data_IF_876905818205
#
_entry.id   IF_876905818205
#
_cell.length_a   1.000
_cell.length_b   1.000
_cell.length_c   1.000
_cell.angle_alpha   90.00
_cell.angle_beta   90.00
_cell.angle_gamma   90.00
#
_symmetry.space_group_name_H-M   'P 1'
#
loop_
_entity.id
_entity.type
_entity.pdbx_description
1 polymer ?
#
# COMPACT_ATOMS: atom_id res chain seq x y z
N UNK A 1 29.74 8.11 -13.66
CA UNK A 1 30.11 8.84 -12.46
C UNK A 1 29.22 9.49 -11.59
N UNK A 2 27.89 8.64 -11.02
CA UNK A 2 27.40 9.38 -10.38
C UNK A 2 26.79 8.31 -9.28
N UNK A 3 27.21 7.28 -8.83
CA UNK A 3 27.12 6.74 -7.49
C UNK A 3 26.95 7.80 -6.07
N UNK A 4 26.24 7.36 -5.46
CA UNK A 4 25.42 8.47 -4.12
C UNK A 4 24.68 9.24 -4.48
N UNK A 5 23.41 9.03 -4.66
CA UNK A 5 22.38 10.16 -3.72
C UNK A 5 21.43 8.98 -2.69
N UNK A 6 21.17 8.70 -1.77
CA UNK A 6 20.58 8.60 -1.05
C UNK A 6 19.20 7.77 -1.28
N UNK A 7 19.46 6.65 -0.27
CA UNK A 7 17.82 5.76 -0.26
C UNK A 7 17.11 6.54 0.61
N UNK A 8 16.94 7.80 0.37
CA UNK A 8 15.58 8.31 1.94
C UNK A 8 14.56 9.49 0.71
N UNK A 9 14.48 8.89 -0.14
CA UNK A 9 13.69 9.93 -1.18
C UNK A 9 12.65 9.15 -1.73
N UNK A 10 12.75 8.07 -1.72
CA UNK A 10 11.97 7.03 -2.91
C UNK A 10 10.51 6.34 -2.39
N UNK A 11 10.06 6.72 -1.32
CA UNK A 11 8.97 6.25 -0.71
C UNK A 11 7.79 7.67 -0.97
N UNK A 12 8.29 8.71 -0.95
CA UNK A 12 7.26 10.51 -0.99
C UNK A 12 7.23 10.06 -1.90
N UNK A 13 6.86 9.89 -3.15
CA UNK A 13 6.28 9.93 -4.57
C UNK A 13 4.73 9.62 -4.76
N UNK A 14 4.35 8.07 -4.19
CA UNK A 14 3.29 7.76 -4.54
C UNK A 14 1.91 7.70 -3.41
N UNK A 15 1.77 8.62 -2.34
CA UNK A 15 1.00 9.05 -1.29
C UNK A 15 1.04 10.23 -1.25
N UNK A 16 0.70 11.45 -2.04
CA UNK A 16 0.94 12.99 -1.69
C UNK A 16 -0.50 13.49 -2.28
N UNK A 17 -1.28 12.86 -1.80
CA UNK A 17 -2.81 13.91 -1.51
C UNK A 17 -3.48 12.87 -1.09
N UNK A 18 -4.57 13.46 0.44
CA UNK A 18 -5.45 13.00 1.19
C UNK A 18 -5.06 12.10 2.25
N UNK A 19 -3.96 12.33 3.71
CA UNK A 19 -4.58 12.15 4.97
C UNK A 19 -4.16 13.18 5.59
N UNK A 20 -4.84 14.08 5.90
CA UNK A 20 -5.33 15.46 7.36
C UNK A 20 -4.77 14.65 8.59
N UNK A 21 -3.64 14.91 8.87
CA UNK A 21 -2.57 15.17 10.29
C UNK A 21 -3.99 14.76 11.29
N UNK A 22 -4.02 13.17 11.87
CA UNK A 22 -4.93 12.84 13.42
C UNK A 22 -3.30 12.51 13.73
N UNK A 23 -3.07 13.27 14.45
CA UNK A 23 -1.84 12.79 15.77
C UNK A 23 -2.00 12.23 16.58
N UNK A 24 -2.22 10.70 16.54
CA UNK A 24 -2.43 9.81 17.56
C UNK A 24 -1.34 9.85 17.84
N UNK A 25 -0.92 10.45 19.64
CA UNK A 25 0.15 10.27 20.18
C UNK A 25 1.05 8.80 20.80
N UNK A 26 2.12 8.79 20.80
CA UNK A 26 2.76 7.37 21.23
C UNK A 26 2.00 6.71 22.39
N UNK A 27 1.23 5.92 22.32
CA UNK A 27 0.72 4.56 23.32
C UNK A 27 1.50 3.89 22.83
N UNK A 28 2.27 2.97 23.60
CA UNK A 28 2.37 1.22 23.53
C UNK A 28 1.51 1.09 24.45
N UNK A 29 0.11 1.21 24.02
CA UNK A 29 -1.25 0.57 24.75
C UNK A 29 -1.16 -0.07 25.52
N UNK A 30 -1.07 -0.31 26.86
CA UNK A 30 -1.25 -0.72 27.83
C UNK A 30 -2.12 0.41 29.24
N UNK A 31 -3.17 0.08 29.57
CA UNK A 31 -3.18 1.04 30.52
C UNK A 31 -3.29 -0.18 31.60
N UNK A 32 -2.18 -0.03 32.66
CA UNK A 32 -1.54 -0.90 32.87
C UNK A 32 -1.42 -1.40 34.94
N UNK A 33 -2.86 -1.27 35.42
CA UNK A 33 -2.72 -1.39 36.93
C UNK A 33 -3.26 -3.00 36.91
N UNK A 34 -3.49 -3.50 36.35
CA UNK A 34 -4.30 -5.01 36.34
C UNK A 34 -3.81 -6.15 35.89
N UNK A 35 -2.87 -5.77 35.08
CA UNK A 35 -1.97 -7.06 34.34
C UNK A 35 -0.85 -7.48 34.20
N UNK A 36 -0.27 -8.04 35.15
CA UNK A 36 1.30 -8.58 35.12
C UNK A 36 1.71 -8.89 33.76
N UNK A 37 2.39 -8.27 32.77
CA UNK A 37 3.05 -9.30 31.69
C UNK A 37 3.51 -10.33 32.05
N UNK A 38 3.51 -11.18 31.29
CA UNK A 38 4.13 -12.77 31.50
C UNK A 38 4.63 -13.01 30.05
N UNK A 39 5.92 -13.07 30.12
CA UNK A 39 6.99 -13.64 28.94
C UNK A 39 6.57 -14.94 27.92
N UNK A 40 6.65 -14.75 26.71
CA UNK A 40 6.29 -15.77 25.83
C UNK A 40 4.92 -14.94 25.37
N UNK A 41 3.78 -13.80 26.19
CA UNK A 41 2.33 -13.48 26.11
C UNK A 41 2.58 -12.38 25.06
N UNK A 42 2.22 -12.27 24.25
CA UNK A 42 1.62 -10.76 23.81
C UNK A 42 0.11 -10.28 24.01
N UNK A 43 -0.02 -9.22 24.06
CA UNK A 43 -1.33 -8.45 24.43
C UNK A 43 -1.53 -7.23 23.86
N UNK A 44 -2.77 -6.77 24.03
CA UNK A 44 -3.64 -6.05 23.18
C UNK A 44 -4.82 -5.32 23.93
N UNK A 45 -4.84 -3.96 24.15
CA UNK A 45 -5.73 -2.87 24.84
C UNK A 45 -6.60 -2.25 24.17
N UNK A 46 -7.82 -2.42 24.46
CA UNK A 46 -9.02 -1.59 23.83
C UNK A 46 -9.71 -1.06 24.72
N UNK A 47 -10.11 0.39 24.40
CA UNK A 47 -11.34 0.74 24.63
C UNK A 47 -12.60 1.24 23.82
N UNK A 48 -13.91 1.25 24.55
CA UNK A 48 -14.56 1.39 23.75
C UNK A 48 -15.88 2.10 24.25
N UNK A 49 -17.42 2.63 23.58
CA UNK A 49 -18.33 3.07 24.10
C UNK A 49 -19.51 1.35 25.08
N UNK A 50 -18.70 0.30 24.14
CA UNK A 50 -19.47 -1.24 24.55
C UNK A 50 -17.98 -1.98 24.84
N UNK A 51 -18.39 -2.97 25.78
CA UNK A 51 -17.66 -3.82 25.46
C UNK A 51 -17.10 -4.84 24.59
N UNK A 52 -18.02 -4.47 23.45
CA UNK A 52 -17.84 -5.31 22.02
C UNK A 52 -16.85 -4.14 21.48
N UNK A 53 -17.29 -3.19 21.34
CA UNK A 53 -16.25 -1.77 20.55
C UNK A 53 -14.62 -2.02 21.49
N UNK A 54 -14.81 -2.55 22.61
CA UNK A 54 -13.54 -2.58 23.46
C UNK A 54 -12.22 -3.41 22.90
N UNK A 55 -12.80 -4.77 22.76
CA UNK A 55 -12.86 -6.03 22.60
C UNK A 55 -11.79 -5.99 21.12
N UNK A 56 -13.02 -5.18 20.26
CA UNK A 56 -12.62 -5.39 18.71
C UNK A 56 -11.22 -4.77 18.93
N UNK A 57 -11.09 -3.34 19.45
CA UNK A 57 -10.16 -2.22 19.52
C UNK A 57 -8.82 -2.91 20.01
N UNK A 58 -8.88 -3.86 21.19
CA UNK A 58 -7.79 -5.10 21.49
C UNK A 58 -7.90 -5.72 20.92
N UNK A 59 -8.23 -6.41 20.28
CA UNK A 59 -7.97 -7.24 18.84
C UNK A 59 -7.31 -6.56 18.39
N UNK A 60 -7.50 -5.69 17.63
CA UNK A 60 -6.73 -4.51 16.53
C UNK A 60 -5.30 -4.49 17.43
N UNK A 61 -5.12 -3.75 18.29
CA UNK A 61 -3.63 -3.79 19.29
C UNK A 61 -2.86 -4.98 19.31
N UNK A 62 -3.94 -5.86 20.08
CA UNK A 62 -3.35 -7.62 19.61
C UNK A 62 -2.28 -8.02 18.78
N UNK A 63 -3.11 -8.29 17.23
CA UNK A 63 -2.61 -8.13 16.24
C UNK A 63 -1.69 -7.29 16.01
N UNK A 64 -1.52 -5.56 15.56
CA UNK A 64 -0.50 -4.81 16.08
C UNK A 64 0.79 -5.17 16.52
N UNK A 65 0.59 -5.31 17.44
CA UNK A 65 1.70 -5.51 18.63
C UNK A 65 2.69 -7.12 17.92
N UNK A 66 1.69 -8.04 17.77
CA UNK A 66 2.07 -9.31 17.46
C UNK A 66 2.82 -9.14 16.18
N UNK A 67 2.38 -8.37 15.07
CA UNK A 67 3.16 -8.39 13.83
C UNK A 67 4.34 -7.12 13.90
N UNK A 68 4.29 -5.93 14.44
CA UNK A 68 5.51 -5.46 14.99
C UNK A 68 6.45 -6.37 15.84
N UNK A 69 6.26 -6.99 16.82
CA UNK A 69 7.24 -8.28 17.50
C UNK A 69 7.76 -9.06 16.26
N UNK A 70 6.67 -10.06 15.34
CA UNK A 70 7.63 -10.71 14.54
C UNK A 70 8.52 -9.75 13.23
N UNK A 71 7.89 -8.50 13.01
CA UNK A 71 8.95 -8.19 12.45
C UNK A 71 10.20 -7.38 12.76
N UNK A 72 10.11 -7.29 14.17
CA UNK A 72 11.51 -6.70 14.91
C UNK A 72 12.53 -8.09 14.94
N UNK A 73 11.72 -9.29 15.30
CA UNK A 73 12.35 -10.54 15.79
C UNK A 73 13.42 -10.55 14.31
N UNK A 74 12.38 -10.74 13.24
CA UNK A 74 12.80 -11.31 12.20
C UNK A 74 13.85 -10.70 10.71
N UNK A 75 13.75 -8.92 11.16
CA UNK A 75 14.17 -7.77 10.33
C UNK A 75 15.32 -6.98 10.89
N UNK A 76 15.14 -7.23 12.48
CA UNK A 76 15.53 -5.42 13.25
C UNK A 76 14.69 -4.40 13.07
N UNK A 77 13.64 -4.37 12.11
CA UNK A 77 12.87 -3.29 11.89
C UNK A 77 12.02 -3.28 13.35
N UNK A 78 11.70 -1.48 12.99
CA UNK A 78 10.29 -1.65 14.18
C UNK A 78 9.72 -0.35 13.41
N UNK A 79 8.40 -0.68 12.57
CA UNK A 79 7.83 0.08 12.50
C UNK A 79 6.48 -0.08 12.71
N UNK A 80 5.23 0.78 13.09
CA UNK A 80 3.88 1.06 13.30
C UNK A 80 3.09 0.14 12.40
N UNK A 81 2.42 -0.88 12.49
CA UNK A 81 1.27 -1.41 11.67
C UNK A 81 -0.09 -1.28 12.18
N UNK A 82 -0.89 -0.58 11.43
CA UNK A 82 -1.98 0.09 11.76
C UNK A 82 -3.45 -1.39 10.83
N UNK A 83 -3.82 -1.60 12.02
CA UNK A 83 -4.93 -3.03 11.54
C UNK A 83 -5.98 -2.45 11.31
N UNK A 84 -7.48 -2.42 10.46
CA UNK A 84 -8.33 -2.28 10.45
C UNK A 84 -9.56 -2.81 11.37
N UNK A 85 -10.68 -2.79 11.62
CA UNK A 85 -11.69 -3.39 12.36
C UNK A 85 -11.98 -4.54 10.99
N UNK A 86 -11.57 -4.24 9.94
CA UNK A 86 -11.80 -5.24 8.87
C UNK A 86 -10.96 -6.39 9.06
N UNK A 87 -9.47 -5.92 9.09
CA UNK A 87 -8.90 -7.42 9.42
C UNK A 87 -8.90 -7.58 10.42
N UNK A 88 -8.92 -7.17 11.34
CA UNK A 88 -8.75 -7.83 13.06
C UNK A 88 -10.20 -9.27 13.01
N UNK A 89 -11.43 -8.37 12.62
CA UNK A 89 -12.62 -9.47 12.28
C UNK A 89 -12.35 -11.12 11.85
N UNK A 90 -11.29 -10.55 10.86
CA UNK A 90 -11.28 -11.61 9.72
C UNK A 90 -9.85 -12.99 10.33
N UNK A 91 -9.61 -12.13 11.10
CA UNK A 91 -8.75 -13.02 11.84
C UNK A 91 -8.98 -13.74 12.96
N UNK A 92 -9.25 -15.67 12.63
CA UNK A 92 -9.54 -16.28 13.33
C UNK A 92 -8.12 -16.63 14.59
N UNK A 93 -7.72 -15.27 14.94
CA UNK A 93 -7.04 -15.62 16.75
C UNK A 93 -7.60 -16.25 17.86
N UNK A 94 -7.37 -17.01 18.53
CA UNK A 94 -8.10 -17.76 19.66
C UNK A 94 -7.32 -16.35 21.29
N UNK A 95 -7.39 -15.52 21.09
CA UNK A 95 -7.24 -14.64 22.52
C UNK A 95 -7.66 -15.22 23.16
N UNK A 96 -7.44 -14.75 24.58
CA UNK A 96 -8.10 -14.67 25.93
C UNK A 96 -7.88 -13.54 26.83
N UNK A 97 -9.08 -13.12 27.50
CA UNK A 97 -9.42 -11.70 27.94
C UNK A 97 -8.73 -12.03 29.38
N UNK A 98 -7.70 -11.25 29.97
CA UNK A 98 -7.16 -11.04 31.18
C UNK A 98 -7.44 -9.99 31.67
N UNK A 99 -8.05 -8.85 31.44
CA UNK A 99 -8.61 -7.67 32.23
C UNK A 99 -10.19 -7.33 31.20
N UNK A 100 -10.66 -6.36 32.00
CA UNK A 100 -11.86 -6.14 31.70
C UNK A 100 -12.50 -5.17 32.43
N UNK A 101 -12.74 -3.99 32.45
CA UNK A 101 -13.42 -2.82 33.27
C UNK A 101 -14.39 -2.15 32.42
N UNK A 102 -15.77 -2.28 33.53
CA UNK A 102 -16.88 -1.50 32.38
C UNK A 102 -17.37 -0.26 33.82
N UNK A 103 -17.38 0.66 33.00
CA UNK A 103 -18.22 1.79 33.90
C UNK A 103 -19.31 2.59 33.06
N UNK A 104 -20.14 3.36 33.11
CA UNK A 104 -21.57 3.62 33.24
C UNK A 104 -21.38 4.14 31.84
N UNK A 105 -20.41 4.35 30.96
CA UNK A 105 -19.96 5.17 30.03
C UNK A 105 -19.41 4.28 28.95
N UNK A 106 -18.13 3.48 29.54
CA UNK A 106 -17.13 2.93 28.66
C UNK A 106 -16.88 1.87 28.90
N UNK A 107 -15.99 0.75 28.42
CA UNK A 107 -15.60 -0.34 28.62
C UNK A 107 -13.96 -0.68 28.09
N UNK A 108 -12.78 -1.02 28.74
CA UNK A 108 -11.90 -1.44 28.57
C UNK A 108 -11.34 -3.09 28.56
N UNK A 109 -10.78 -3.27 28.03
CA UNK A 109 -10.80 -5.08 27.51
C UNK A 109 -9.10 -5.02 27.11
N UNK A 110 -8.61 -6.37 28.19
CA UNK A 110 -7.18 -6.27 27.71
C UNK A 110 -7.25 -8.09 27.06
N UNK A 111 -6.64 -8.50 26.63
CA UNK A 111 -6.17 -9.69 25.41
C UNK A 111 -4.98 -10.49 25.55
N UNK A 112 -4.67 -11.14 25.51
CA UNK A 112 -3.65 -12.39 25.43
C UNK A 112 -3.60 -13.11 24.65
N UNK A 113 -2.23 -13.39 23.88
CA UNK A 113 -2.17 -14.63 23.37
C UNK A 113 -1.03 -15.09 23.47
N UNK A 114 -0.54 -16.61 23.41
CA UNK A 114 0.77 -16.76 23.59
C UNK A 114 1.76 -16.72 22.28
N UNK A 115 2.70 -16.43 22.11
CA UNK A 115 3.68 -15.94 21.04
C UNK A 115 3.65 -17.15 20.19
N UNK A 116 3.77 -18.68 20.49
CA UNK A 116 3.68 -19.44 19.91
C UNK A 116 2.52 -20.29 19.17
N UNK A 117 1.41 -19.44 19.80
CA UNK A 117 0.17 -20.12 18.84
C UNK A 117 0.17 -18.41 17.98
N UNK A 118 0.55 -17.73 18.09
CA UNK A 118 0.49 -16.23 17.07
C UNK A 118 1.70 -16.78 15.51
N UNK A 119 2.88 -17.45 16.36
CA UNK A 119 3.61 -17.68 14.92
C UNK A 119 3.39 -19.16 14.38
N UNK A 120 2.58 -19.92 14.64
CA UNK A 120 2.24 -20.78 14.42
C UNK A 120 0.74 -20.18 13.11
N UNK A 121 -0.17 -19.69 13.48
CA UNK A 121 -1.50 -19.21 13.24
C UNK A 121 -0.52 -17.77 11.62
N UNK A 122 0.49 -17.30 12.01
CA UNK A 122 0.81 -16.23 11.04
C UNK A 122 1.37 -17.17 10.22
N UNK A 123 2.76 -17.94 10.44
CA UNK A 123 2.44 -19.16 9.62
C UNK A 123 1.83 -19.79 8.60
N UNK A 124 0.89 -20.35 8.83
CA UNK A 124 -0.33 -20.48 7.84
C UNK A 124 -0.77 -19.40 7.17
N UNK A 125 -1.04 -18.53 7.74
CA UNK A 125 -1.31 -17.16 7.37
C UNK A 125 -0.59 -16.67 5.89
N UNK A 126 0.45 -16.23 6.41
CA UNK A 126 1.26 -16.52 5.55
C UNK A 126 1.47 -17.21 3.79
N UNK A 127 1.14 -18.73 4.22
CA UNK A 127 1.10 -19.38 3.31
C UNK A 127 -0.09 -19.12 2.45
N UNK A 128 -1.55 -18.99 2.95
CA UNK A 128 -2.63 -18.67 2.30
C UNK A 128 -2.48 -17.20 2.07
N UNK A 129 -1.84 -16.20 1.90
CA UNK A 129 -1.17 -14.91 1.01
C UNK A 129 -0.25 -15.52 0.01
N UNK A 130 0.79 -16.05 0.29
CA UNK A 130 1.56 -16.60 -0.63
C UNK A 130 0.68 -17.09 -2.20
N UNK A 131 -0.28 -18.26 -1.38
CA UNK A 131 -1.35 -19.02 -2.54
C UNK A 131 -2.07 -18.33 -2.78
N UNK A 132 -2.31 -17.36 -2.59
CA UNK A 132 -3.87 -16.26 -3.06
C UNK A 132 -3.17 -15.32 -4.04
N UNK A 133 -1.96 -14.54 -3.97
CA UNK A 133 -1.32 -13.54 -4.47
C UNK A 133 -0.34 -14.44 -5.44
N UNK A 134 -0.29 -15.79 -5.67
CA UNK A 134 0.56 -16.27 -6.61
C UNK A 134 -0.05 -16.05 -8.35
N UNK A 135 -1.27 -16.40 -8.39
CA UNK A 135 -1.89 -16.04 -9.62
C UNK A 135 -1.41 -15.00 -10.50
N UNK A 136 -2.02 -13.71 -9.44
CA UNK A 136 -1.44 -12.28 -9.90
C UNK A 136 -0.11 -12.08 -10.24
N UNK A 137 0.82 -12.72 -9.74
CA UNK A 137 2.18 -12.17 -9.39
C UNK A 137 2.76 -13.16 -10.90
N UNK A 138 2.58 -14.29 -11.00
CA UNK A 138 2.55 -14.85 -12.07
C UNK A 138 1.89 -14.25 -13.65
N UNK A 139 0.87 -13.53 -13.52
CA UNK A 139 0.59 -12.64 -14.86
C UNK A 139 1.20 -10.98 -14.91
N UNK A 140 1.90 -10.72 -13.77
CA UNK A 140 2.67 -9.89 -13.57
C UNK A 140 3.93 -10.07 -14.13
N UNK A 141 4.17 -11.19 -14.11
CA UNK A 141 5.84 -11.68 -14.24
C UNK A 141 5.77 -11.98 -16.19
N UNK A 142 5.11 -12.53 -16.24
CA UNK A 142 4.47 -13.31 -17.83
C UNK A 142 3.98 -12.15 -19.21
N UNK A 143 2.90 -10.99 -18.50
CA UNK A 143 2.50 -9.97 -19.31
C UNK A 143 3.50 -8.65 -20.06
N UNK A 144 2.54 -8.68 -21.26
CA UNK A 144 2.74 -7.69 -21.91
C UNK A 144 2.17 -6.26 -21.05
N UNK A 145 2.81 -5.06 -21.27
CA UNK A 145 2.42 -4.24 -20.01
C UNK A 145 0.91 -3.66 -20.07
N UNK A 146 -0.02 -3.47 -19.69
CA UNK A 146 -1.78 -3.09 -19.48
C UNK A 146 -2.20 -2.41 -18.74
N UNK A 147 -3.32 -2.65 -18.39
CA UNK A 147 -3.95 -1.64 -17.46
C UNK A 147 -4.09 -2.43 -16.61
N UNK A 148 -4.30 -3.99 -17.14
CA UNK A 148 -4.65 -5.23 -15.62
C UNK A 148 -3.63 -5.55 -15.01
N UNK A 149 -2.08 -5.02 -15.74
CA UNK A 149 -1.06 -5.98 -14.65
C UNK A 149 -0.82 -4.63 -13.81
N UNK A 150 -1.22 -3.37 -13.93
CA UNK A 150 -1.00 -2.29 -13.36
C UNK A 150 -1.86 -2.14 -11.94
N UNK A 151 -2.86 -2.66 -12.15
CA UNK A 151 -4.29 -2.65 -11.29
C UNK A 151 -3.74 -3.69 -10.49
N UNK A 152 -3.61 -4.65 -10.86
CA UNK A 152 -3.34 -6.52 -10.13
C UNK A 152 -2.03 -6.22 -9.15
N UNK A 153 -1.00 -5.44 -9.55
CA UNK A 153 0.07 -5.11 -9.27
C UNK A 153 -0.26 -4.08 -7.77
N UNK A 154 -0.44 -3.20 -7.87
CA UNK A 154 -1.41 -2.10 -7.12
C UNK A 154 -2.59 -2.74 -5.73
N UNK A 155 -3.37 -3.49 -6.36
CA UNK A 155 -4.42 -4.63 -5.88
C UNK A 155 -3.15 -5.56 -4.48
N UNK A 156 -2.40 -6.34 -4.94
CA UNK A 156 -1.49 -7.32 -4.29
C UNK A 156 -0.67 -6.16 -3.52
N UNK A 157 0.34 -5.25 -3.64
CA UNK A 157 0.82 -4.38 -2.52
C UNK A 157 -0.38 -3.68 -1.36
N UNK A 158 -1.15 -3.46 -1.68
CA UNK A 158 -2.90 -3.14 -1.08
C UNK A 158 -2.53 -3.50 -0.18
N UNK A 159 -3.03 -5.15 -0.50
CA UNK A 159 -3.46 -6.25 0.46
C UNK A 159 -2.77 -7.19 1.29
N UNK A 160 -1.41 -6.90 0.67
CA UNK A 160 -0.22 -7.07 1.60
C UNK A 160 -0.06 -6.04 2.85
N UNK A 161 -0.09 -4.77 2.67
CA UNK A 161 0.16 -3.63 3.85
C UNK A 161 -1.11 -3.43 4.67
N UNK A 162 -2.51 -4.12 4.22
CA UNK A 162 -3.61 -4.07 4.95
C UNK A 162 -3.48 -5.40 5.73
N UNK A 163 -2.06 -6.07 5.45
CA UNK A 163 -2.35 -7.68 6.09
C UNK A 163 -0.99 -7.20 7.06
N UNK A 164 -0.53 -6.27 6.67
CA UNK A 164 0.62 -5.74 7.58
C UNK A 164 2.08 -6.60 7.67
N UNK A 165 2.06 -7.18 6.16
CA UNK A 165 3.18 -8.24 6.10
C UNK A 165 3.62 -7.62 4.63
N UNK A 166 3.40 -6.53 4.26
CA UNK A 166 4.65 -5.68 3.24
C UNK A 166 6.14 -5.46 3.75
N UNK A 167 6.55 -5.53 4.99
CA UNK A 167 7.83 -5.91 5.53
C UNK A 167 8.15 -7.11 5.85
N UNK A 168 7.11 -7.84 5.33
CA UNK A 168 7.54 -9.29 6.26
C UNK A 168 8.02 -10.36 4.97
N UNK A 169 6.24 -10.04 4.50
CA UNK A 169 6.36 -11.65 3.61
C UNK A 169 7.13 -11.61 2.82
N UNK A 170 7.78 -13.13 2.68
CA UNK A 170 8.91 -13.37 1.36
C UNK A 170 8.46 -14.02 0.46
N UNK A 171 8.58 -13.49 -1.43
CA UNK A 171 8.29 -14.39 -2.09
C UNK A 171 8.09 -15.85 -2.05
N UNK A 172 9.10 -16.55 -1.96
CA UNK A 172 9.08 -17.66 -1.25
C UNK A 172 9.95 -17.96 0.04
N UNK A 173 9.37 -19.47 0.59
CA UNK A 173 9.64 -19.87 1.90
C UNK A 173 11.14 -19.76 2.28
N UNK A 174 11.66 -18.95 3.67
CA UNK A 174 13.25 -18.73 3.92
C UNK A 174 13.64 -18.04 2.59
N UNK A 175 13.51 -18.05 1.59
CA UNK A 175 14.23 -16.68 0.99
C UNK A 175 14.29 -15.29 1.62
N UNK A 176 14.94 -14.22 1.44
CA UNK A 176 15.47 -13.38 1.82
C UNK A 176 14.66 -11.61 1.28
N UNK A 177 14.03 -12.31 -0.08
CA UNK A 177 13.49 -11.41 -1.02
C UNK A 177 12.39 -11.00 -0.29
N UNK A 178 11.64 -9.72 0.23
CA UNK A 178 10.01 -9.41 0.12
C UNK A 178 9.53 -9.86 -1.31
N UNK A 179 8.08 -9.58 -0.75
CA UNK A 179 7.37 -10.04 -2.16
C UNK A 179 6.59 -8.64 -2.61
N UNK A 180 6.71 -7.73 -1.74
CA UNK A 180 6.34 -6.81 -1.65
C UNK A 180 7.45 -6.05 -2.82
N UNK A 181 9.05 -6.07 -2.27
CA UNK A 181 9.71 -5.54 -3.54
C UNK A 181 9.70 -6.20 -4.84
N UNK A 182 9.22 -7.52 -4.72
CA UNK A 182 9.47 -8.07 -6.16
C UNK A 182 7.92 -7.55 -6.96
N UNK A 183 6.84 -7.28 -6.49
CA UNK A 183 5.88 -6.45 -7.01
C UNK A 183 6.60 -5.12 -7.20
N UNK A 184 6.94 -4.39 -6.81
CA UNK A 184 7.40 -3.04 -6.84
C UNK A 184 8.87 -2.96 -8.10
N UNK A 185 9.45 -3.59 -8.12
CA UNK A 185 10.35 -4.25 -9.02
C UNK A 185 9.88 -4.42 -10.71
N UNK A 186 9.01 -5.15 -10.22
CA UNK A 186 8.26 -5.29 -11.90
C UNK A 186 7.32 -4.25 -11.97
N UNK A 187 6.64 -3.30 -11.43
CA UNK A 187 6.13 -2.09 -11.79
C UNK A 187 7.03 -1.18 -12.11
N UNK A 188 8.64 -1.40 -11.78
CA UNK A 188 9.55 -0.17 -12.51
C UNK A 188 9.77 -0.81 -13.56
N UNK A 189 10.04 -2.12 -13.91
CA UNK A 189 10.27 -3.01 -15.37
C UNK A 189 9.26 -2.51 -16.37
N UNK A 190 7.99 -2.69 -15.46
CA UNK A 190 6.72 -2.11 -16.94
C UNK A 190 6.76 -0.85 -16.93
N UNK A 191 7.28 0.12 -15.74
CA UNK A 191 7.23 1.66 -16.34
C UNK A 191 8.30 1.80 -17.43
N UNK A 192 9.66 1.22 -17.36
CA UNK A 192 10.81 1.26 -18.08
C UNK A 192 10.57 0.95 -19.50
N UNK A 193 9.71 -0.16 -20.13
CA UNK A 193 9.56 -0.59 -21.20
C UNK A 193 8.15 0.16 -22.13
N UNK A 194 7.95 1.16 -20.99
CA UNK A 194 7.04 1.74 -22.52
C UNK A 194 7.56 2.84 -22.62
N UNK A 195 6.79 3.28 -23.93
CA UNK A 195 7.43 4.71 -24.55
C UNK A 195 6.35 5.35 -25.19
N UNK A 196 6.23 6.94 -24.45
CA UNK A 196 5.25 7.85 -24.51
C UNK A 196 5.63 8.65 -25.84
N UNK A 197 5.26 8.60 -26.80
CA UNK A 197 5.14 9.69 -27.78
C UNK A 197 4.08 11.09 -28.28
N UNK A 198 4.60 11.97 -28.49
CA UNK A 198 3.36 12.80 -28.67
C UNK A 198 4.30 13.66 -29.95
N UNK A 199 3.44 13.81 -30.79
CA UNK A 199 4.04 14.71 -32.22
C UNK A 199 2.62 15.44 -32.86
N UNK A 200 2.98 17.03 -32.50
CA UNK A 200 2.02 17.57 -33.16
C UNK A 200 2.00 17.88 -34.50
N UNK A 201 1.29 18.29 -35.10
CA UNK A 201 0.84 18.26 -36.25
C UNK A 201 1.96 19.25 -37.16
N UNK A 202 2.58 20.49 -36.54
CA UNK A 202 3.74 21.42 -36.91
C UNK A 202 4.75 21.24 -36.06
N UNK A 203 4.93 20.71 -35.25
CA UNK A 203 5.91 20.35 -34.17
C UNK A 203 5.86 21.23 -33.14
N UNK A 204 4.62 22.38 -33.17
CA UNK A 204 4.28 22.90 -32.34
C UNK A 204 3.54 22.92 -31.47
N UNK A 205 2.90 22.77 -30.20
CA UNK A 205 1.52 22.98 -29.04
C UNK A 205 1.07 24.28 -29.35
N UNK A 206 -0.20 24.54 -29.48
CA UNK A 206 -1.09 25.65 -29.63
C UNK A 206 -2.46 25.10 -28.71
N UNK A 207 -2.37 26.70 -27.92
CA UNK A 207 -3.53 26.85 -26.99
C UNK A 207 -4.99 26.11 -27.03
N UNK A 208 -5.34 25.38 -26.60
CA UNK A 208 -6.70 24.91 -27.51
C UNK A 208 -6.93 24.10 -28.48
N UNK A 209 -5.38 23.02 -28.65
CA UNK A 209 -4.99 22.17 -30.00
C UNK A 209 -5.60 21.00 -28.85
N UNK A 210 -6.21 20.17 -29.97
CA UNK A 210 -6.12 18.95 -29.24
C UNK A 210 -4.81 17.60 -30.06
N UNK A 211 -4.45 17.42 -29.19
CA UNK A 211 -3.17 16.39 -29.16
C UNK A 211 -3.08 14.52 -28.89
N UNK A 212 -2.84 14.05 -29.63
CA UNK A 212 -2.80 12.76 -29.43
C UNK A 212 -1.15 12.24 -28.86
N UNK A 213 -1.74 11.79 -27.63
CA UNK A 213 -0.37 10.76 -27.42
C UNK A 213 -0.06 9.65 -27.41
N UNK A 214 0.50 8.68 -28.09
CA UNK A 214 0.76 7.43 -28.55
C UNK A 214 1.62 6.44 -26.75
N UNK A 215 1.37 5.45 -26.64
CA UNK A 215 1.40 4.82 -25.99
C UNK A 215 2.28 3.48 -26.67
N UNK A 216 3.26 2.70 -27.11
CA UNK A 216 3.80 1.99 -27.25
C UNK A 216 5.21 1.26 -25.88
N UNK A 217 4.87 -0.32 -26.22
CA UNK A 217 5.88 -1.01 -25.74
C UNK A 217 8.05 -1.11 -26.21
N UNK A 218 8.46 -1.73 -25.83
CA UNK A 218 9.66 -1.49 -26.62
C UNK A 218 9.58 -2.29 -27.84
N UNK A 219 8.66 -3.31 -28.49
CA UNK A 219 8.94 -3.57 -29.29
C UNK A 219 8.23 -2.43 -30.64
N UNK A 220 7.68 -0.94 -30.01
CA UNK A 220 6.97 -0.20 -30.80
C UNK A 220 5.35 -0.99 -31.27
N UNK A 221 4.65 -1.91 -30.33
CA UNK A 221 3.64 -2.19 -30.72
C UNK A 221 2.53 -1.14 -29.51
N UNK A 222 1.34 -1.46 -29.63
CA UNK A 222 0.39 -0.36 -29.09
C UNK A 222 -0.04 -0.81 -27.44
N UNK A 223 -0.46 -0.15 -26.77
CA UNK A 223 -0.73 -0.73 -25.24
C UNK A 223 -1.99 -0.02 -25.15
N UNK A 224 -3.06 -0.89 -24.87
CA UNK A 224 -4.28 -0.11 -24.54
C UNK A 224 -4.69 0.03 -23.07
N UNK A 225 -5.54 0.75 -22.67
CA UNK A 225 -5.97 0.93 -20.92
C UNK A 225 -5.66 1.70 -20.53
N UNK A 226 -4.21 1.73 -20.28
CA UNK A 226 -3.01 2.78 -19.30
C UNK A 226 -4.18 4.31 -19.63
N UNK A 227 -4.21 4.19 -18.05
CA UNK A 227 -4.25 6.18 -17.67
C UNK A 227 -3.43 6.77 -17.74
N UNK A 228 -3.15 7.75 -18.96
CA UNK A 228 -2.20 9.05 -19.18
C UNK A 228 -2.96 9.96 -18.26
N UNK A 229 -1.87 11.02 -17.97
CA UNK A 229 -2.17 12.35 -17.30
C UNK A 229 -1.91 13.51 -17.71
N UNK A 230 -1.81 14.20 -17.92
CA UNK A 230 -1.21 15.47 -18.74
C UNK A 230 -0.91 16.24 -17.62
N UNK A 231 0.25 16.96 -17.72
CA UNK A 231 0.14 18.61 -16.64
C UNK A 231 1.03 19.29 -17.75
N UNK A 232 0.36 20.18 -17.99
CA UNK A 232 0.94 21.91 -18.87
C UNK A 232 1.39 22.62 -18.28
N UNK A 233 2.62 23.08 -18.79
CA UNK A 233 3.52 23.90 -17.91
C UNK A 233 3.88 25.21 -19.24
N UNK A 234 4.16 26.67 -18.94
CA UNK A 234 4.83 27.59 -19.79
C UNK A 234 5.68 28.14 -19.00
N UNK A 235 6.58 28.20 -19.88
CA UNK A 235 7.77 28.71 -18.95
C UNK A 235 8.44 27.72 -17.85
N UNK A 236 7.82 27.11 -17.33
CA UNK A 236 8.32 26.28 -16.02
C UNK A 236 6.88 26.45 -15.22
N UNK A 237 6.05 27.16 -15.40
CA UNK A 237 5.14 27.71 -14.38
C UNK A 237 3.49 26.69 -15.01
N UNK A 238 2.47 25.80 -14.35
CA UNK A 238 1.76 25.21 -14.63
C UNK A 238 0.67 26.78 -15.19
N UNK A 239 0.35 25.55 -16.32
CA UNK A 239 -1.18 25.86 -17.03
C UNK A 239 -2.46 25.09 -16.76
N UNK A 240 -3.40 25.61 -16.95
CA UNK A 240 -4.79 24.64 -16.87
C UNK A 240 -5.47 24.24 -15.89
N UNK A 241 -6.86 24.33 -15.56
CA UNK A 241 -6.80 23.31 -14.18
C UNK A 241 -6.58 21.95 -14.24
N UNK A 242 -6.62 20.96 -12.72
CA UNK A 242 -6.34 19.57 -12.73
C UNK A 242 -6.35 18.77 -14.18
N UNK A 243 -5.02 17.99 -13.41
CA UNK A 243 -4.61 16.68 -14.62
C UNK A 243 -5.74 15.84 -15.27
N UNK A 244 -5.94 15.51 -16.55
CA UNK A 244 -6.87 15.17 -17.09
C UNK A 244 -6.43 13.92 -16.84
N UNK A 245 -7.01 12.89 -16.73
CA UNK A 245 -6.49 11.38 -16.99
C UNK A 245 -7.49 10.85 -18.34
N UNK A 246 -6.64 10.17 -19.03
CA UNK A 246 -7.65 9.78 -20.09
C UNK A 246 -6.93 8.15 -20.93
N UNK A 247 -7.53 6.99 -20.81
CA UNK A 247 -6.84 6.05 -21.13
C UNK A 247 -7.06 5.59 -22.55
N UNK A 248 -5.61 4.86 -22.74
CA UNK A 248 -5.44 4.57 -24.41
C UNK A 248 -6.35 3.69 -24.80
N UNK A 249 -6.43 3.96 -25.60
CA UNK A 249 -7.63 3.00 -26.43
C UNK A 249 -6.98 1.66 -27.52
N UNK A 250 -7.68 0.97 -28.03
CA UNK A 250 -7.03 -0.17 -28.61
C UNK A 250 -5.54 -0.46 -29.88
N UNK A 251 -5.37 1.19 -29.74
CA UNK A 251 -4.56 1.69 -30.83
C UNK A 251 -2.91 2.34 -29.79
N UNK A 252 -3.49 1.94 -28.87
CA UNK A 252 -2.42 2.94 -27.50
C UNK A 252 -2.98 4.39 -27.53
N UNK A 253 -3.52 4.98 -27.87
CA UNK A 253 -3.71 6.79 -27.97
C UNK A 253 -4.11 6.96 -27.16
N UNK A 254 -4.15 8.26 -26.71
CA UNK A 254 -4.77 8.82 -25.53
C UNK A 254 -5.21 10.50 -26.22
N UNK A 255 -5.86 11.07 -26.54
CA UNK A 255 -6.28 12.28 -26.69
C UNK A 255 -6.71 13.49 -25.29
N UNK A 256 -6.06 14.49 -25.67
CA UNK A 256 -5.25 15.27 -24.42
C UNK A 256 -6.10 16.62 -25.47
N UNK A 257 -6.54 17.52 -24.63
CA UNK A 257 -6.51 18.76 -24.81
C UNK A 257 -5.46 19.73 -24.46
N UNK A 258 -5.05 20.59 -25.30
CA UNK A 258 -4.23 21.47 -24.44
C UNK A 258 -4.58 22.86 -24.05
N UNK A 259 -4.70 23.37 -22.89
CA UNK A 259 -5.49 24.35 -22.22
C UNK A 259 -5.36 25.56 -23.12
N UNK A 260 -6.60 26.33 -23.17
CA UNK A 260 -6.70 27.57 -23.54
C UNK A 260 -6.06 28.09 -22.70
N UNK A 261 -4.69 29.12 -23.19
CA UNK A 261 -4.22 30.33 -22.42
C UNK A 261 -5.20 30.59 -21.40
N UNK A 262 -4.81 30.60 -20.14
CA UNK A 262 -5.58 31.70 -19.43
C UNK A 262 -4.50 32.55 -19.48
N UNK A 263 -4.87 34.03 -19.57
CA UNK A 263 -4.25 34.78 -18.83
C UNK A 263 -3.58 34.58 -16.81
N UNK A 264 -2.68 34.99 -16.79
CA UNK A 264 -1.99 34.46 -15.80
C UNK A 264 -2.66 35.55 -14.72
N UNK A 265 -3.21 35.11 -13.32
CA UNK A 265 -3.29 36.36 -12.32
C UNK A 265 -2.45 37.17 -12.26
#
# INVERSE_FOLDING_TARGET
>A
MYRFLNGQSRVWFAMAVCTMALALQSCTSVEPDLVKQEDGYLYGYGKGGSPEEAELEAKRDLIANALESSMRKRSGESRRIIVTGETARGISLEAKRVAELEEETSASVTLRVREEDWESYEAGREVALRKELAPALARLSGARPGAGSAEEAVSALSKLATAGVDGLLTAEEGEAGLLSDAIADQLARLADSVSVSLVPADGLLRAGQQVTVRLTDAGGNPIAGIPLAARWSRGGEPVGELSQSVRTDGQGTAGFQVPAGGESP
#
